data_IF_105054730246
#
_entry.id   IF_105054730246
#
_cell.length_a   1.000
_cell.length_b   1.000
_cell.length_c   1.000
_cell.angle_alpha   90.00
_cell.angle_beta   90.00
_cell.angle_gamma   90.00
#
_symmetry.space_group_name_H-M   'P 1'
#
loop_
_entity.id
_entity.type
_entity.pdbx_description
1 polymer ?
#
# COMPACT_ATOMS: atom_id res chain seq x y z
N UNK A 1 -14.38 10.30 -4.45
CA UNK A 1 -13.06 8.99 -4.72
C UNK A 1 -12.95 7.86 -2.99
N UNK A 2 -12.49 9.47 -2.12
CA UNK A 2 -12.64 8.60 -0.89
C UNK A 2 -13.34 7.51 -0.48
N UNK A 3 -14.51 7.52 -0.47
CA UNK A 3 -15.68 6.90 0.08
C UNK A 3 -15.61 4.92 -0.59
N UNK A 4 -15.67 5.51 -2.17
CA UNK A 4 -15.44 4.32 -2.89
C UNK A 4 -14.16 3.42 -2.59
N UNK A 5 -12.94 3.94 -2.30
CA UNK A 5 -11.65 3.20 -1.98
C UNK A 5 -12.09 2.78 -0.40
N UNK A 6 -12.74 2.80 0.30
CA UNK A 6 -13.16 2.61 1.79
C UNK A 6 -13.67 1.48 1.51
N UNK A 7 -15.13 1.43 1.00
CA UNK A 7 -15.88 0.74 0.56
C UNK A 7 -15.65 -0.39 0.08
N UNK A 8 -14.46 -0.31 -1.19
CA UNK A 8 -14.04 -1.59 -1.49
C UNK A 8 -12.50 -2.16 -1.12
N UNK A 9 -12.23 -1.59 -0.47
CA UNK A 9 -10.87 -2.07 0.59
C UNK A 9 -11.93 -2.86 1.55
N UNK A 10 -13.28 -2.27 2.55
CA UNK A 10 -14.16 -3.72 3.49
C UNK A 10 -14.41 -4.61 2.63
N UNK A 11 -14.75 -4.52 1.79
CA UNK A 11 -15.54 -5.59 0.93
C UNK A 11 -14.39 -6.77 0.90
N UNK A 12 -13.31 -6.33 0.57
CA UNK A 12 -11.93 -7.23 -0.25
C UNK A 12 -11.41 -7.82 1.36
N UNK A 13 -11.22 -6.67 2.49
CA UNK A 13 -11.09 -7.60 3.90
C UNK A 13 -12.20 -8.52 4.39
N UNK A 14 -13.37 -8.06 3.78
CA UNK A 14 -14.11 -9.38 4.41
C UNK A 14 -14.47 -10.54 3.22
N UNK A 15 -13.31 -10.52 2.10
CA UNK A 15 -13.37 -11.71 2.08
C UNK A 15 -12.11 -12.46 2.10
N UNK A 16 -11.13 -11.69 2.23
CA UNK A 16 -9.74 -12.18 3.22
C UNK A 16 -9.96 -12.74 4.66
N UNK A 17 -10.99 -12.10 5.16
CA UNK A 17 -10.89 -13.17 6.53
C UNK A 17 -12.06 -14.23 7.05
N UNK A 18 -13.29 -14.16 5.73
CA UNK A 18 -14.03 -14.84 5.58
C UNK A 18 -14.07 -15.78 4.43
N UNK A 19 -13.21 -16.08 3.89
CA UNK A 19 -12.39 -16.56 2.74
C UNK A 19 -13.03 -18.61 3.10
N UNK A 20 -12.73 -18.96 4.57
CA UNK A 20 -12.84 -19.81 5.07
C UNK A 20 -13.71 -20.79 5.16
N UNK A 21 -14.85 -19.37 5.33
CA UNK A 21 -16.31 -19.49 5.40
C UNK A 21 -17.11 -19.76 4.54
N UNK A 22 -16.43 -19.32 3.07
CA UNK A 22 -17.21 -20.05 1.95
C UNK A 22 -17.42 -18.73 1.11
N UNK A 23 -17.58 -17.70 1.71
CA UNK A 23 -17.18 -16.02 0.72
C UNK A 23 -16.25 -16.50 -0.81
N UNK A 24 -17.18 -16.41 -1.64
CA UNK A 24 -16.49 -16.83 -3.51
C UNK A 24 -15.82 -15.64 -3.87
N UNK A 25 -14.83 -16.41 -4.31
CA UNK A 25 -13.43 -15.74 -4.96
C UNK A 25 -13.26 -14.25 -5.80
N UNK A 26 -14.73 -14.51 -6.34
CA UNK A 26 -14.83 -13.11 -7.35
C UNK A 26 -14.74 -11.73 -6.20
N UNK A 27 -15.04 -11.96 -4.92
CA UNK A 27 -15.09 -10.88 -3.96
C UNK A 27 -14.18 -10.23 -3.83
N UNK A 28 -12.80 -10.51 -4.02
CA UNK A 28 -11.58 -10.44 -4.29
C UNK A 28 -11.18 -8.95 -5.41
N UNK A 29 -11.84 -9.04 -6.57
CA UNK A 29 -11.84 -8.38 -7.38
C UNK A 29 -12.04 -6.86 -7.48
N UNK A 30 -13.12 -6.64 -6.58
CA UNK A 30 -13.42 -5.67 -5.87
C UNK A 30 -11.88 -4.77 -5.23
N UNK A 31 -11.38 -5.58 -4.46
CA UNK A 31 -10.06 -4.77 -3.63
C UNK A 31 -9.07 -4.28 -4.43
N UNK A 32 -8.52 -5.09 -5.40
CA UNK A 32 -7.71 -5.27 -7.12
C UNK A 32 -7.47 -3.18 -7.25
N UNK A 33 -8.43 -2.75 -7.61
CA UNK A 33 -8.46 -1.63 -7.87
C UNK A 33 -8.02 -0.51 -6.79
N UNK A 34 -8.06 -0.86 -5.19
CA UNK A 34 -8.05 -0.11 -3.97
C UNK A 34 -6.79 0.38 -3.51
N UNK A 35 -6.38 0.16 -3.91
CA UNK A 35 -4.46 0.26 -3.70
C UNK A 35 -4.13 1.28 -4.15
N UNK A 36 -4.62 1.06 -6.06
CA UNK A 36 -4.18 2.03 -7.03
C UNK A 36 -5.39 3.48 -6.78
N UNK A 37 -5.90 3.44 -6.31
CA UNK A 37 -7.06 5.15 -5.55
C UNK A 37 -6.47 5.16 -4.71
N UNK A 38 -5.87 4.61 -3.33
CA UNK A 38 -5.00 5.44 -2.37
C UNK A 38 -3.77 5.91 -2.62
N UNK A 39 -2.88 5.38 -3.80
CA UNK A 39 -1.76 5.72 -4.42
C UNK A 39 -2.23 7.35 -4.86
N UNK A 40 -3.23 7.41 -5.74
CA UNK A 40 -3.84 8.24 -6.35
C UNK A 40 -4.09 9.53 -5.69
N UNK A 41 -4.82 9.34 -4.78
CA UNK A 41 -5.16 9.98 -3.56
C UNK A 41 -3.76 10.66 -2.21
N UNK A 42 -3.21 9.36 -1.79
CA UNK A 42 -1.53 10.19 -2.02
C UNK A 42 -0.54 11.40 -2.22
N UNK A 43 -0.72 10.88 -3.52
CA UNK A 43 -0.49 11.79 -4.73
C UNK A 43 -0.90 13.26 -4.69
N UNK A 44 -1.52 13.23 -4.70
CA UNK A 44 -2.90 14.28 -4.58
C UNK A 44 -2.95 15.03 -3.43
N UNK A 45 -2.84 14.17 -2.19
CA UNK A 45 -2.77 14.78 -0.69
C UNK A 45 -1.22 15.02 -0.60
N UNK A 46 -0.21 14.57 -1.06
CA UNK A 46 1.12 15.46 -1.33
C UNK A 46 1.30 16.99 -1.83
N UNK A 47 0.72 16.69 -2.98
CA UNK A 47 1.07 17.96 -3.77
C UNK A 47 0.27 19.26 -2.65
N UNK A 48 -0.95 18.96 -2.38
CA UNK A 48 -1.77 19.67 -1.92
C UNK A 48 -1.64 20.03 -0.36
N UNK A 49 -0.70 19.60 0.21
CA UNK A 49 -0.32 19.60 1.73
C UNK A 49 0.48 20.55 1.87
N UNK A 50 0.46 21.24 3.10
CA UNK A 50 0.81 22.46 3.50
C UNK A 50 2.67 21.89 4.47
N UNK A 51 2.64 21.10 5.01
CA UNK A 51 3.61 20.10 5.89
C UNK A 51 3.20 18.78 4.78
N UNK A 52 4.19 18.03 4.02
CA UNK A 52 4.80 17.10 3.79
C UNK A 52 5.25 16.06 5.00
N UNK A 53 6.05 16.63 6.04
CA UNK A 53 6.95 15.79 6.71
C UNK A 53 5.95 15.21 8.01
N UNK A 54 4.88 16.80 7.80
CA UNK A 54 3.21 15.99 9.04
C UNK A 54 2.70 14.93 8.23
N UNK A 55 2.37 14.44 6.83
CA UNK A 55 2.11 13.93 6.07
C UNK A 55 2.64 12.53 6.09
N UNK A 56 3.72 12.60 6.06
CA UNK A 56 4.48 11.31 6.14
C UNK A 56 4.55 11.07 7.80
N UNK A 57 4.53 10.87 8.63
CA UNK A 57 4.47 11.13 9.86
C UNK A 57 3.42 10.23 10.08
N UNK A 58 2.32 10.83 10.11
CA UNK A 58 0.74 10.26 10.14
C UNK A 58 0.42 8.81 9.47
N UNK A 59 1.39 9.11 8.52
CA UNK A 59 1.11 7.49 7.95
C UNK A 59 2.46 6.74 8.49
N UNK A 60 3.33 7.14 8.60
CA UNK A 60 4.57 6.01 9.78
C UNK A 60 4.02 6.26 11.11
N UNK A 61 2.69 7.03 11.49
CA UNK A 61 2.18 6.33 12.87
C UNK A 61 0.69 5.29 12.55
N UNK A 62 0.75 5.40 11.43
CA UNK A 62 -0.67 4.15 11.10
C UNK A 62 0.74 2.93 10.74
N UNK A 63 1.59 3.18 10.00
CA UNK A 63 2.17 1.63 10.15
C UNK A 63 2.56 0.54 11.11
N UNK A 64 2.92 2.12 12.66
CA UNK A 64 3.08 1.42 13.91
C UNK A 64 2.20 0.77 14.82
N UNK A 65 1.05 1.41 14.26
CA UNK A 65 -0.07 1.10 15.15
C UNK A 65 -0.53 -0.18 14.42
N UNK A 66 -0.50 -1.01 12.97
CA UNK A 66 -0.99 -1.60 12.60
C UNK A 66 -0.13 -3.03 12.38
N UNK A 67 1.35 -2.53 12.90
CA UNK A 67 2.74 -3.12 13.22
C UNK A 67 2.88 -3.89 14.15
N UNK A 68 2.86 -3.24 15.18
CA UNK A 68 1.98 -3.25 16.77
C UNK A 68 1.20 -4.05 17.37
N UNK A 69 0.19 -3.35 16.55
CA UNK A 69 -1.29 -3.88 16.65
C UNK A 69 -1.93 -5.06 16.21
N UNK A 70 -1.60 -5.47 14.96
CA UNK A 70 -1.90 -6.65 14.76
C UNK A 70 -1.56 -8.12 15.04
N UNK A 71 -0.28 -8.04 15.57
CA UNK A 71 0.33 -9.26 16.09
C UNK A 71 -0.20 -9.36 17.79
N UNK A 72 -0.66 -8.19 18.68
CA UNK A 72 -1.26 -8.28 19.72
C UNK A 72 -2.81 -8.52 19.45
N UNK A 73 -3.55 -8.38 18.46
CA UNK A 73 -4.89 -9.24 18.00
C UNK A 73 -4.69 -10.66 17.61
N UNK A 74 -3.80 -11.31 17.13
CA UNK A 74 -3.41 -11.86 16.93
C UNK A 74 -2.93 -13.47 18.24
N UNK A 75 -2.07 -12.86 19.11
CA UNK A 75 -2.45 -13.20 20.27
C UNK A 75 -3.60 -13.86 20.61
N UNK A 76 -4.29 -13.10 20.96
CA UNK A 76 -5.73 -13.14 21.25
C UNK A 76 -6.88 -14.03 20.49
N UNK A 77 -6.37 -13.73 19.25
CA UNK A 77 -7.70 -14.42 18.31
C UNK A 77 -6.88 -15.50 17.14
N UNK A 78 -6.98 -16.67 16.74
CA UNK A 78 -6.24 -17.10 15.46
C UNK A 78 -7.88 -17.87 14.54
N UNK A 79 -7.49 -17.35 13.64
CA UNK A 79 -8.22 -17.49 12.52
C UNK A 79 -7.29 -19.09 11.44
N UNK A 80 -7.36 -19.98 11.66
CA UNK A 80 -6.46 -20.61 11.10
C UNK A 80 -4.92 -20.65 10.39
N UNK A 81 -4.71 -20.64 9.45
CA UNK A 81 -3.33 -20.18 9.12
C UNK A 81 -2.94 -18.65 8.60
N UNK A 82 -4.09 -17.76 8.95
CA UNK A 82 -4.43 -16.46 8.42
C UNK A 82 -3.69 -15.51 8.81
N UNK A 83 -2.37 -15.12 8.81
CA UNK A 83 -1.60 -14.02 9.14
C UNK A 83 -2.44 -12.74 8.87
N UNK A 84 -2.34 -11.85 10.11
CA UNK A 84 -2.60 -10.03 9.60
C UNK A 84 -1.26 -9.46 9.56
N UNK A 85 -1.13 -9.50 7.56
CA UNK A 85 0.34 -8.80 7.82
C UNK A 85 -0.13 -7.59 6.91
N UNK A 86 -1.64 -7.33 6.67
CA UNK A 86 -1.96 -6.24 5.98
C UNK A 86 -1.72 -4.84 6.49
N UNK A 87 -1.16 -4.11 5.66
CA UNK A 87 -0.31 -2.63 6.16
C UNK A 87 -0.38 -1.76 5.08
N UNK A 88 -1.14 -1.11 4.32
CA UNK A 88 -1.45 -0.05 3.17
C UNK A 88 -0.42 1.02 3.92
N UNK A 89 -0.35 1.05 4.95
CA UNK A 89 0.66 2.43 5.15
C UNK A 89 1.90 2.18 4.96
N UNK A 90 2.67 1.04 5.07
CA UNK A 90 4.00 0.51 4.58
C UNK A 90 4.03 1.18 2.76
N UNK A 91 2.98 1.37 1.91
CA UNK A 91 2.98 0.74 0.94
C UNK A 91 3.06 2.92 0.51
N UNK A 92 2.17 3.37 1.07
CA UNK A 92 1.59 4.43 0.94
C UNK A 92 2.69 5.83 1.54
N UNK A 93 3.60 5.07 2.56
CA UNK A 93 4.75 5.79 3.20
C UNK A 93 5.76 5.79 2.19
N UNK A 94 6.32 4.90 1.41
CA UNK A 94 7.18 4.43 1.09
C UNK A 94 7.57 5.43 -0.28
N UNK A 95 5.97 5.50 -0.69
CA UNK A 95 5.89 5.81 -2.34
C UNK A 95 5.93 7.44 -1.95
N UNK A 96 5.31 7.87 -0.57
CA UNK A 96 5.27 9.25 -0.49
C UNK A 96 7.19 10.24 0.08
N UNK A 97 7.58 8.89 0.53
CA UNK A 97 9.12 8.83 0.78
C UNK A 97 9.93 9.59 -0.48
N UNK A 98 9.50 8.58 -1.23
CA UNK A 98 9.89 8.59 -2.86
C UNK A 98 9.47 9.83 -3.37
N UNK A 99 8.28 10.32 -3.74
CA UNK A 99 7.80 11.62 -4.17
C UNK A 99 8.59 12.96 -3.14
N UNK A 100 8.60 12.31 -1.83
CA UNK A 100 9.58 13.88 -1.22
C UNK A 100 11.06 13.58 -1.74
N UNK A 101 11.78 12.92 -1.88
CA UNK A 101 13.07 12.21 -2.43
C UNK A 101 13.14 12.94 -3.52
N UNK A 102 12.20 12.46 -4.60
CA UNK A 102 12.15 13.76 -6.34
C UNK A 102 12.53 15.05 -5.71
N UNK A 103 11.10 15.56 -5.04
CA UNK A 103 10.97 17.47 -5.17
C UNK A 103 12.53 17.67 -4.04
N UNK A 104 12.92 17.05 -3.21
CA UNK A 104 14.31 17.71 -2.63
C UNK A 104 15.77 17.67 -3.72
N UNK A 105 15.41 16.78 -4.22
CA UNK A 105 16.44 16.36 -5.85
C UNK A 105 16.20 17.34 -6.73
N UNK A 106 15.15 17.80 -7.10
CA UNK A 106 14.51 18.68 -7.58
C UNK A 106 14.71 20.53 -7.44
N UNK A 107 14.61 19.91 -5.91
CA UNK A 107 14.84 21.25 -5.47
C UNK A 107 16.56 21.82 -5.28
N UNK A 108 17.10 20.92 -4.44
CA UNK A 108 18.69 20.73 -4.49
C UNK A 108 19.45 21.02 -5.98
N UNK A 109 18.86 20.76 -7.20
CA UNK A 109 19.51 20.72 -7.96
C UNK A 109 18.85 22.44 -8.94
N UNK A 110 17.98 22.92 -8.30
CA UNK A 110 17.75 24.45 -8.72
C UNK A 110 18.58 25.52 -8.45
N UNK A 111 18.63 24.85 -6.82
CA UNK A 111 19.45 25.97 -5.82
C UNK A 111 21.11 26.06 -5.23
N UNK A 112 21.40 24.16 -6.09
CA UNK A 112 22.76 23.67 -5.98
C UNK A 112 23.40 23.39 -4.95
N UNK A 113 22.12 23.13 -3.71
CA UNK A 113 22.56 22.46 -2.76
C UNK A 113 22.97 21.32 -2.67
N UNK A 114 24.27 20.76 -3.15
CA UNK A 114 24.30 19.61 -2.88
C UNK A 114 23.72 18.48 -1.34
N UNK A 115 23.95 19.07 -0.22
CA UNK A 115 23.09 18.47 0.64
C UNK A 115 21.46 17.89 0.57
N UNK A 116 21.14 18.69 -0.11
CA UNK A 116 19.27 18.44 -0.59
C UNK A 116 19.16 17.61 -1.24
N UNK A 117 20.13 17.55 -2.44
CA UNK A 117 20.20 16.44 -3.81
C UNK A 117 20.54 14.82 -2.97
N UNK A 118 21.58 15.02 -2.09
CA UNK A 118 22.18 13.77 -1.24
C UNK A 118 20.97 13.04 -0.32
N UNK A 119 20.07 14.12 0.37
CA UNK A 119 18.84 13.68 1.62
C UNK A 119 18.23 13.47 0.46
N UNK A 120 17.52 13.70 -0.63
CA UNK A 120 16.55 13.23 -1.82
C UNK A 120 16.89 11.99 -2.26
N UNK A 121 18.12 11.87 -2.45
CA UNK A 121 18.85 10.27 -3.10
C UNK A 121 18.93 9.26 -1.98
N UNK A 122 19.08 9.63 -0.55
CA UNK A 122 19.10 9.01 0.69
C UNK A 122 17.16 8.37 1.20
N UNK A 123 16.39 9.45 1.04
CA UNK A 123 14.98 9.08 0.73
C UNK A 123 14.58 7.82 0.19
N UNK A 124 15.06 7.67 -1.33
CA UNK A 124 14.58 6.65 -2.44
C UNK A 124 15.40 5.39 -2.55
N UNK A 125 16.26 5.87 -1.98
CA UNK A 125 17.51 4.35 -1.74
C UNK A 125 17.26 4.04 -0.61
N UNK A 126 17.35 4.28 0.28
CA UNK A 126 16.90 3.69 1.86
C UNK A 126 16.09 2.50 2.12
N UNK A 127 14.70 3.14 1.59
CA UNK A 127 14.00 1.79 1.64
C UNK A 127 14.13 0.42 0.81
N UNK A 128 14.87 0.70 -0.29
CA UNK A 128 15.43 -0.47 -1.09
C UNK A 128 16.38 -1.16 -0.79
N UNK A 129 17.75 -0.17 0.18
CA UNK A 129 18.98 -0.70 1.17
C UNK A 129 18.99 -1.37 1.73
N UNK A 130 17.54 -0.71 3.20
CA UNK A 130 17.01 -1.60 4.22
C UNK A 130 16.25 -2.79 4.08
N UNK A 131 15.42 -2.94 2.77
CA UNK A 131 14.80 -4.05 2.69
C UNK A 131 15.79 -5.40 2.11
N UNK A 132 17.01 -4.82 1.31
CA UNK A 132 18.15 -5.82 1.53
C UNK A 132 19.04 -6.29 2.44
N UNK A 133 18.91 -5.29 2.89
CA UNK A 133 19.45 -5.62 4.65
C UNK A 133 18.41 -6.66 5.41
N UNK A 134 17.53 -6.77 5.23
CA UNK A 134 16.29 -7.15 5.70
C UNK A 134 16.37 -8.80 5.20
N UNK A 135 16.58 -8.61 4.34
CA UNK A 135 16.54 -9.89 3.38
C UNK A 135 17.93 -10.74 3.81
N UNK A 136 18.96 -9.99 3.81
CA UNK A 136 20.38 -10.80 4.36
C UNK A 136 20.52 -11.24 5.74
N UNK A 137 20.02 -10.35 6.71
CA UNK A 137 19.73 -11.02 8.06
C UNK A 137 18.71 -11.84 8.08
N UNK A 138 17.55 -11.77 7.41
CA UNK A 138 16.95 -13.47 7.32
C UNK A 138 17.38 -14.41 7.04
N UNK A 139 18.45 -14.48 6.23
CA UNK A 139 19.02 -15.65 5.81
C UNK A 139 19.83 -16.48 6.73
N UNK A 140 20.10 -15.71 7.99
CA UNK A 140 20.96 -16.23 8.79
C UNK A 140 20.04 -16.48 10.33
N UNK A 141 19.64 -17.89 10.70
CA UNK A 141 18.96 -17.88 11.69
C UNK A 141 19.28 -16.97 13.42
N UNK A 142 20.28 -16.56 13.35
CA UNK A 142 21.01 -15.87 14.34
C UNK A 142 20.68 -14.79 14.29
N UNK A 143 20.52 -14.11 13.04
CA UNK A 143 19.84 -12.76 13.01
C UNK A 143 18.68 -12.80 12.54
N UNK A 144 17.63 -13.36 12.21
CA UNK A 144 16.39 -13.35 11.67
C UNK A 144 15.58 -12.63 12.78
N UNK A 145 15.65 -12.84 14.18
CA UNK A 145 15.36 -11.97 15.25
C UNK A 145 14.98 -10.63 15.26
N UNK A 146 16.61 -10.36 15.20
CA UNK A 146 16.73 -8.46 15.08
C UNK A 146 16.24 -8.37 13.85
N UNK A 147 16.06 -8.91 12.37
CA UNK A 147 15.43 -8.30 11.22
C UNK A 147 14.08 -8.46 11.29
N UNK A 148 13.14 -9.28 11.91
CA UNK A 148 11.87 -9.20 12.38
C UNK A 148 11.62 -7.87 13.82
N UNK A 149 12.35 -7.72 14.53
CA UNK A 149 12.37 -6.48 15.06
C UNK A 149 12.44 -5.46 14.62
N UNK A 150 13.47 -5.21 13.44
CA UNK A 150 13.26 -4.16 12.38
C UNK A 150 12.43 -3.77 11.58
N UNK A 151 12.12 -4.60 11.23
CA UNK A 151 10.83 -4.97 10.37
C UNK A 151 9.46 -3.95 11.09
N UNK A 152 9.22 -4.62 11.89
CA UNK A 152 8.21 -3.68 12.82
C UNK A 152 8.42 -2.03 13.21
N UNK A 153 9.62 -1.54 12.89
CA UNK A 153 9.92 -0.04 13.89
C UNK A 153 10.09 0.55 12.07
N UNK A 154 10.69 -0.25 11.08
CA UNK A 154 11.02 0.73 9.74
C UNK A 154 10.04 0.08 8.99
N UNK A 155 9.51 1.13 7.86
CA UNK A 155 8.89 0.12 6.57
C UNK A 155 9.89 0.38 5.45
N UNK A 156 9.91 -0.78 5.24
CA UNK A 156 10.91 -1.56 3.96
C UNK A 156 9.89 -2.01 2.49
N UNK A 157 10.31 -2.21 1.50
CA UNK A 157 9.57 -2.44 0.64
C UNK A 157 9.63 -4.00 0.79
N UNK A 158 9.82 -5.14 1.20
CA UNK A 158 9.69 -6.20 1.39
C UNK A 158 8.41 -6.47 2.40
N UNK A 159 8.15 -5.28 3.50
CA UNK A 159 6.59 -5.27 3.87
C UNK A 159 5.65 -5.07 3.46
N UNK A 160 5.88 -4.35 2.15
CA UNK A 160 4.83 -3.58 1.37
C UNK A 160 3.67 -4.79 0.75
N UNK A 161 2.63 -3.96 0.96
CA UNK A 161 1.55 -5.47 0.55
C UNK A 161 1.43 -5.36 -1.08
N UNK A 162 2.00 -4.75 -1.72
CA UNK A 162 1.34 -4.27 -3.17
C UNK A 162 2.40 -4.69 -4.18
N UNK A 163 4.17 -4.76 -3.45
CA UNK A 163 5.30 -5.61 -3.76
C UNK A 163 5.43 -4.09 -5.00
N UNK A 164 5.69 -4.48 -6.75
CA UNK A 164 5.78 -4.05 -7.59
C UNK A 164 4.76 -2.40 -7.80
N UNK A 165 3.68 -2.89 -7.48
CA UNK A 165 2.74 -1.61 -7.42
C UNK A 165 2.91 -0.55 -6.40
N UNK A 166 3.54 -0.61 -5.92
CA UNK A 166 4.21 0.76 -5.00
C UNK A 166 4.93 1.85 -5.87
N UNK A 167 5.67 1.25 -7.16
CA UNK A 167 6.19 2.37 -8.11
C UNK A 167 4.81 3.14 -8.46
N UNK A 168 3.65 2.87 -8.65
CA UNK A 168 2.76 3.16 -9.37
C UNK A 168 2.88 4.85 -8.91
N UNK A 169 2.58 5.43 -7.48
CA UNK A 169 2.48 6.07 -6.76
C UNK A 169 3.56 7.40 -7.52
N UNK A 170 5.01 6.88 -7.59
CA UNK A 170 5.78 7.51 -8.44
C UNK A 170 5.50 8.55 -9.07
N UNK A 171 5.31 7.25 -10.18
CA UNK A 171 4.76 7.60 -12.23
C UNK A 171 3.71 8.96 -11.59
N UNK A 172 2.42 8.44 -10.50
CA UNK A 172 1.68 9.27 -10.49
C UNK A 172 1.69 11.31 -10.19
N UNK A 173 2.79 10.44 -9.29
CA UNK A 173 3.43 12.24 -9.10
C UNK A 173 4.19 12.94 -10.17
N UNK A 174 5.29 12.04 -10.77
CA UNK A 174 5.82 12.40 -12.06
C UNK A 174 5.03 12.90 -13.16
N UNK A 175 3.29 12.12 -13.53
CA UNK A 175 2.58 12.69 -14.66
C UNK A 175 1.61 13.30 -13.74
N UNK A 176 1.63 14.03 -12.49
CA UNK A 176 0.54 14.64 -11.96
C UNK A 176 0.04 16.15 -12.65
N UNK A 177 0.58 16.20 -13.71
CA UNK A 177 -0.34 17.54 -14.70
C UNK A 177 -1.12 16.95 -15.71
N UNK A 178 -0.98 15.42 -16.52
CA UNK A 178 -1.26 14.98 -17.06
C UNK A 178 -2.44 13.73 -16.94
N UNK A 179 -3.53 13.28 -16.64
CA UNK A 179 -4.66 12.38 -16.46
C UNK A 179 -4.62 11.37 -17.32
N UNK A 180 -4.03 11.43 -18.38
CA UNK A 180 -3.96 10.42 -19.39
C UNK A 180 -3.23 9.70 -18.97
N UNK A 181 -1.85 10.20 -18.64
CA UNK A 181 -0.20 10.00 -18.33
C UNK A 181 -0.90 8.99 -17.79
N UNK A 182 -1.56 9.18 -15.67
CA UNK A 182 -1.90 8.29 -15.20
C UNK A 182 -3.01 7.08 -15.23
N UNK A 183 -3.76 7.33 -16.17
CA UNK A 183 -4.52 6.34 -16.77
C UNK A 183 -3.39 4.69 -17.25
N UNK A 184 -2.60 5.73 -18.33
CA UNK A 184 -1.75 5.30 -18.93
C UNK A 184 -0.63 4.31 -18.28
N UNK A 185 -0.43 4.78 -17.13
CA UNK A 185 0.57 4.15 -16.01
C UNK A 185 -0.48 2.95 -15.64
N UNK A 186 -1.37 2.71 -15.22
CA UNK A 186 -1.87 1.57 -14.58
C UNK A 186 -2.60 0.65 -15.61
N UNK A 187 -2.50 1.26 -16.98
CA UNK A 187 -2.72 0.15 -18.11
C UNK A 187 -1.06 -0.77 -18.09
N UNK A 188 -0.32 0.47 -17.64
CA UNK A 188 0.87 -0.53 -18.16
C UNK A 188 1.43 -1.46 -17.13
N UNK A 189 0.87 -1.39 -15.79
CA UNK A 189 1.71 -1.73 -14.90
C UNK A 189 0.04 -2.97 -14.69
N UNK A 190 -1.01 -2.94 -14.59
CA UNK A 190 -1.70 -4.11 -15.19
C UNK A 190 -1.32 -4.99 -16.01
N UNK A 191 -1.05 -4.80 -17.31
CA UNK A 191 -0.27 -5.49 -18.20
C UNK A 191 0.67 -6.29 -17.88
N UNK A 192 1.97 -5.34 -17.07
CA UNK A 192 3.53 -6.31 -17.14
C UNK A 192 2.93 -7.13 -15.74
N UNK A 193 1.87 -7.10 -14.53
CA UNK A 193 1.59 -7.75 -14.14
C UNK A 193 0.67 -9.23 -14.15
N UNK A 194 -0.06 -9.04 -15.35
CA UNK A 194 -0.92 -9.98 -15.81
C UNK A 194 0.23 -11.15 -17.08
N UNK A 195 1.37 -10.36 -17.37
CA UNK A 195 2.26 -11.18 -17.95
C UNK A 195 3.48 -11.96 -17.03
N UNK A 196 3.88 -11.21 -15.99
CA UNK A 196 4.98 -11.52 -15.10
C UNK A 196 4.82 -12.96 -14.12
N UNK A 197 2.88 -12.82 -13.26
CA UNK A 197 2.47 -13.61 -12.45
C UNK A 197 1.33 -14.59 -13.06
N UNK A 198 1.38 -14.43 -14.13
CA UNK A 198 0.21 -15.40 -14.84
C UNK A 198 0.54 -15.55 -16.46
N UNK A 199 2.02 -15.46 -17.26
CA UNK A 199 2.09 -15.82 -17.95
C UNK A 199 1.13 -15.22 -19.35
N UNK A 200 0.63 -14.36 -19.06
CA UNK A 200 -1.02 -14.01 -20.21
C UNK A 200 -2.10 -15.23 -20.22
N UNK A 201 -1.66 -16.14 -19.52
CA UNK A 201 -2.74 -17.28 -19.84
C UNK A 201 -3.98 -17.28 -19.34
N UNK A 202 -5.04 -17.27 -19.80
CA UNK A 202 -6.47 -17.30 -19.48
C UNK A 202 -6.92 -17.35 -18.41
N UNK A 203 -6.46 -18.65 -18.50
CA UNK A 203 -7.09 -19.34 -16.89
C UNK A 203 -6.48 -18.89 -15.90
N UNK A 204 -5.10 -18.09 -15.69
CA UNK A 204 -4.53 -17.48 -14.77
C UNK A 204 -4.99 -15.92 -14.41
N UNK A 205 -5.74 -15.32 -15.21
CA UNK A 205 -6.03 -14.37 -15.07
C UNK A 205 -7.26 -14.00 -14.31
N UNK A 206 -8.25 -14.69 -14.38
CA UNK A 206 -9.10 -14.49 -13.24
C UNK A 206 -9.10 -16.25 -11.98
N UNK A 207 -8.23 -16.50 -12.05
CA UNK A 207 -8.16 -17.44 -10.61
C UNK A 207 -6.60 -17.43 -9.83
N UNK A 208 -5.06 -17.11 -10.24
CA UNK A 208 -4.12 -16.69 -9.72
C UNK A 208 -3.89 -15.35 -9.61
N UNK A 209 -4.19 -14.99 -10.63
CA UNK A 209 -3.57 -13.58 -10.68
C UNK A 209 -4.98 -12.72 -11.11
N UNK A 210 -5.62 -11.81 -10.25
CA UNK A 210 -6.63 -10.60 -10.11
C UNK A 210 -6.13 -9.13 -10.08
N UNK A 211 -4.93 -9.78 -10.12
CA UNK A 211 -4.43 -8.04 -9.45
C UNK A 211 -4.08 -6.55 -11.16
N UNK A 212 -4.36 -7.57 -12.22
CA UNK A 212 -4.46 -6.80 -13.51
C UNK A 212 -5.82 -5.81 -13.08
N UNK A 213 -6.93 -6.30 -12.57
CA UNK A 213 -7.76 -5.93 -12.43
C UNK A 213 -7.69 -4.34 -11.77
N UNK A 214 -6.62 -3.40 -11.69
CA UNK A 214 -6.65 -2.15 -10.90
C UNK A 214 -6.48 -1.44 -12.17
N UNK A 215 -6.93 -2.09 -13.14
CA UNK A 215 -7.39 -1.47 -14.57
C UNK A 215 -8.95 -0.67 -14.09
N UNK A 216 -9.53 -1.06 -13.16
CA UNK A 216 -10.67 -0.40 -12.77
C UNK A 216 -10.65 0.65 -12.04
N UNK A 217 -9.29 0.95 -11.38
CA UNK A 217 -8.88 2.50 -10.71
C UNK A 217 -8.81 3.78 -11.70
N UNK A 218 -8.76 3.13 -13.48
CA UNK A 218 -9.10 4.38 -13.98
C UNK A 218 -9.95 5.25 -14.31
N UNK A 219 -11.55 4.56 -13.84
CA UNK A 219 -13.06 4.91 -13.63
C UNK A 219 -13.01 6.46 -12.72
N UNK A 220 -12.88 6.24 -11.41
CA UNK A 220 -12.52 7.22 -10.61
C UNK A 220 -11.57 7.85 -10.82
N UNK A 221 -10.56 7.30 -11.61
CA UNK A 221 -9.58 8.33 -11.94
C UNK A 221 -9.94 9.59 -12.79
N UNK A 222 -10.37 9.13 -13.87
CA UNK A 222 -11.13 10.04 -14.40
C UNK A 222 -12.28 10.65 -14.31
N UNK A 223 -12.75 10.50 -13.09
CA UNK A 223 -14.58 10.80 -12.71
C UNK A 223 -13.84 11.66 -11.78
N UNK A 224 -12.25 12.04 -10.88
CA UNK A 224 -11.92 13.14 -9.95
C UNK A 224 -11.40 14.22 -10.68
N UNK A 225 -12.96 15.23 -10.24
CA UNK A 225 -13.24 16.93 -10.88
C UNK A 225 -11.59 18.09 -10.11
N UNK A 226 -10.46 16.86 -9.15
CA UNK A 226 -9.53 17.93 -8.64
C UNK A 226 -9.56 18.64 -7.50
N UNK A 227 -11.16 18.82 -7.00
CA UNK A 227 -11.43 19.22 -5.87
C UNK A 227 -11.29 18.47 -4.70
N UNK A 228 -10.71 18.99 -3.67
CA UNK A 228 -10.93 18.45 -2.51
C UNK A 228 -11.92 18.21 -1.68
N UNK A 229 -12.58 16.69 -1.57
CA UNK A 229 -13.95 16.75 -0.89
C UNK A 229 -13.70 16.57 0.43
N UNK A 230 -14.85 16.39 1.05
CA UNK A 230 -14.89 16.58 2.73
C UNK A 230 -13.81 15.14 3.34
N UNK A 231 -12.93 16.60 4.22
CA UNK A 231 -11.91 15.54 5.22
C UNK A 231 -12.63 14.62 5.92
N UNK A 232 -11.92 13.62 5.26
CA UNK A 232 -12.64 11.93 6.06
C UNK A 232 -10.93 11.86 6.82
N UNK A 233 -10.32 12.57 6.91
CA UNK A 233 -8.61 12.33 7.53
C UNK A 233 -8.52 11.28 8.29
N UNK A 234 -9.06 11.67 9.96
CA UNK A 234 -9.39 10.91 10.80
C UNK A 234 -10.26 9.28 10.77
N UNK A 235 -11.06 9.49 9.70
CA UNK A 235 -12.06 8.46 9.28
C UNK A 235 -11.50 7.49 9.20
N UNK A 236 -10.59 7.60 8.09
CA UNK A 236 -9.80 6.94 7.25
C UNK A 236 -8.54 6.13 7.73
N UNK A 237 -7.66 6.88 8.39
CA UNK A 237 -6.40 6.20 9.88
C UNK A 237 -7.16 5.16 11.41
N UNK A 238 -8.07 5.95 11.62
CA UNK A 238 -9.03 4.88 12.72
C UNK A 238 -9.82 3.96 12.13
N UNK A 239 -10.85 4.09 10.90
CA UNK A 239 -11.30 3.02 9.98
C UNK A 239 -9.87 2.09 9.57
N UNK A 240 -9.05 2.09 8.99
CA UNK A 240 -8.31 1.25 8.38
C UNK A 240 -7.52 -0.04 9.50
N UNK A 241 -7.14 0.14 10.48
CA UNK A 241 -7.02 -0.75 11.34
C UNK A 241 -8.17 -1.59 12.30
N UNK A 242 -8.99 -0.63 12.68
CA UNK A 242 -10.41 -0.54 13.44
C UNK A 242 -11.19 -2.09 12.37
N UNK A 243 -11.29 -1.50 11.31
CA UNK A 243 -12.27 -2.91 10.70
C UNK A 243 -11.19 -4.20 10.19
N UNK A 244 -10.35 -4.65 10.27
CA UNK A 244 -9.13 -5.46 9.95
C UNK A 244 -9.51 -5.85 10.66
N UNK A 245 -8.62 -5.29 12.46
CA UNK A 245 -9.05 -5.99 13.86
C UNK A 245 -10.51 -6.75 13.86
N UNK A 246 -11.20 -5.65 13.53
CA UNK A 246 -13.06 -6.22 13.59
C UNK A 246 -13.53 -7.81 13.20
N UNK A 247 -12.90 -7.62 11.83
CA UNK A 247 -13.20 -8.73 11.17
C UNK A 247 -12.44 -9.85 11.13
N UNK A 248 -11.10 -9.47 11.73
CA UNK A 248 -10.14 -11.08 12.26
C UNK A 248 -11.19 -11.64 13.29
N UNK A 249 -11.09 -10.97 14.31
CA UNK A 249 -11.66 -11.31 15.91
C UNK A 249 -13.18 -11.99 15.55
N UNK A 250 -14.24 -11.46 14.28
CA UNK A 250 -15.45 -12.22 13.97
C UNK A 250 -15.31 -13.63 13.43
N UNK A 251 -14.23 -13.13 12.55
CA UNK A 251 -13.72 -14.37 12.12
C UNK A 251 -13.23 -15.59 12.72
N UNK A 252 -12.34 -15.16 13.59
CA UNK A 252 -11.99 -16.16 14.73
C UNK A 252 -13.09 -16.82 15.61
N UNK A 253 -14.20 -15.97 16.11
CA UNK A 253 -15.36 -16.13 16.72
C UNK A 253 -16.50 -17.06 15.98
N UNK A 254 -16.76 -17.09 14.79
CA UNK A 254 -17.09 -17.49 13.92
C UNK A 254 -16.65 -19.13 13.14
N UNK A 255 -15.12 -19.33 14.44
CA UNK A 255 -14.74 -20.92 13.85
C UNK A 255 -14.29 -20.87 12.15
N UNK A 256 -14.07 -19.79 11.24
CA UNK A 256 -14.06 -19.82 9.86
C UNK A 256 -12.37 -20.28 9.96
N UNK A 257 -11.69 -20.71 10.55
CA UNK A 257 -10.28 -21.35 10.28
C UNK A 257 -9.96 -22.70 11.27
N UNK A 258 -11.33 -23.20 11.49
CA UNK A 258 -11.59 -24.10 12.49
C UNK A 258 -12.06 -25.64 11.88
#
# INVERSE_FOLDING_TARGET
MNVIGIILMFIDHVHQMFAGAGVPGWVDWFGRPVATIFFFMAVEGFIHTRNQKRYMFQLLVGFWIMNLGSPIVQHFFEVGNLALSNNIFTDLYIAVLAMYGIQEISVGRRTHHSKQILLGGLAIIAPILLSLLALGLIANPKTMMFAANLAMVIPTIMLAENGLLLYIGVFFYLFRNNRLLQCLTVLVFAFLDAGINSGFAFTGLFTSNTQWMMIFAIIPILLYNGQKGRSMKYFFYLFYPIHIWLLFILASLMGVGA
#
